data_IF_066237732231
#
_entry.id   IF_066237732231
#
_cell.length_a   1.000
_cell.length_b   1.000
_cell.length_c   1.000
_cell.angle_alpha   90.00
_cell.angle_beta   90.00
_cell.angle_gamma   90.00
#
_symmetry.space_group_name_H-M   'P 1'
#
loop_
_entity.id
_entity.type
_entity.pdbx_description
1 polymer ?
#
# COMPACT_ATOMS: atom_id res chain seq x y z
N UNK A 1 -36.80 1.61 13.08
CA UNK A 1 -36.01 3.07 12.64
C UNK A 1 -35.30 2.67 11.48
N UNK A 2 -35.88 2.28 10.39
CA UNK A 2 -35.34 3.37 8.95
C UNK A 2 -34.07 1.95 8.36
N UNK A 3 -34.62 0.56 8.02
CA UNK A 3 -34.49 -0.14 7.27
C UNK A 3 -33.89 0.51 5.39
N UNK A 4 -32.74 1.63 5.65
CA UNK A 4 -32.98 2.02 4.56
C UNK A 4 -31.45 2.30 4.32
N UNK A 5 -30.58 1.40 4.44
CA UNK A 5 -29.20 1.24 3.87
C UNK A 5 -28.41 0.17 3.00
N UNK A 6 -29.46 -0.38 2.21
CA UNK A 6 -29.24 -1.87 1.61
C UNK A 6 -29.40 -0.97 -0.14
N UNK A 7 -29.80 0.11 -0.57
CA UNK A 7 -30.47 0.65 -1.75
C UNK A 7 -29.24 1.48 -2.27
N UNK A 8 -28.09 1.82 -1.67
CA UNK A 8 -27.63 2.84 -2.16
C UNK A 8 -26.57 2.17 -3.03
N UNK A 9 -26.41 0.79 -2.95
CA UNK A 9 -24.84 0.27 -3.57
C UNK A 9 -24.95 -0.37 -5.06
N UNK A 10 -26.15 -0.04 -5.63
CA UNK A 10 -26.35 -0.18 -6.56
C UNK A 10 -26.69 0.61 -7.59
N UNK A 11 -25.43 1.28 -8.38
CA UNK A 11 -25.32 2.10 -9.54
C UNK A 11 -26.03 1.17 -10.57
N UNK A 12 -27.16 1.89 -10.97
CA UNK A 12 -27.74 1.50 -12.59
C UNK A 12 -26.80 1.97 -13.74
N UNK A 13 -26.30 1.10 -14.51
CA UNK A 13 -25.84 1.85 -15.71
C UNK A 13 -27.05 1.62 -16.57
N UNK A 14 -27.61 2.87 -17.08
CA UNK A 14 -28.77 2.47 -18.04
C UNK A 14 -27.98 2.47 -19.74
N UNK A 15 -28.41 0.99 -19.95
CA UNK A 15 -27.93 0.52 -21.19
C UNK A 15 -29.29 1.04 -21.83
N UNK A 16 -29.55 1.97 -22.51
CA UNK A 16 -30.22 2.67 -23.47
C UNK A 16 -29.15 1.91 -25.24
N UNK A 17 -30.03 1.63 -25.86
CA UNK A 17 -29.66 1.38 -27.16
C UNK A 17 -30.40 -0.35 -27.05
N UNK A 18 -31.25 -0.68 -27.71
CA UNK A 18 -31.74 -0.34 -29.60
C UNK A 18 -33.44 -0.85 -29.86
N UNK A 19 -34.36 0.03 -30.26
CA UNK A 19 -35.28 -0.48 -30.24
C UNK A 19 -35.32 -1.38 -32.15
N UNK A 20 -35.61 -2.40 -31.72
CA UNK A 20 -36.42 -3.19 -32.88
C UNK A 20 -37.92 -3.67 -32.85
N UNK A 21 -39.22 -3.21 -33.58
CA UNK A 21 -40.29 -3.49 -33.56
C UNK A 21 -40.11 -4.45 -34.55
N UNK A 22 -41.08 -5.51 -34.52
CA UNK A 22 -41.25 -6.35 -35.62
C UNK A 22 -42.90 -7.08 -35.34
N UNK A 23 -43.61 -6.64 -35.86
CA UNK A 23 -45.09 -6.61 -35.90
C UNK A 23 -45.08 -7.43 -37.16
N UNK A 24 -46.08 -8.58 -36.29
CA UNK A 24 -46.67 -9.35 -37.00
C UNK A 24 -48.40 -9.70 -36.90
N UNK A 25 -49.28 -9.88 -37.75
CA UNK A 25 -50.47 -9.57 -37.56
C UNK A 25 -51.66 -11.21 -36.84
N UNK A 26 -51.99 -10.88 -36.25
CA UNK A 26 -53.49 -11.29 -35.21
C UNK A 26 -53.06 -13.08 -35.82
N UNK A 27 -53.38 -14.20 -34.47
CA UNK A 27 -54.24 -14.88 -34.48
C UNK A 27 -54.89 -15.28 -32.81
N UNK A 28 -55.92 -14.43 -32.42
CA UNK A 28 -56.89 -14.95 -31.30
C UNK A 28 -57.60 -15.87 -31.31
N UNK A 29 -57.57 -17.20 -30.30
CA UNK A 29 -57.77 -17.79 -29.80
C UNK A 29 -58.90 -17.22 -28.52
N UNK A 30 -60.45 -17.05 -28.35
CA UNK A 30 -61.05 -17.20 -27.01
C UNK A 30 -60.62 -17.76 -26.47
N UNK A 31 -59.96 -17.72 -24.97
CA UNK A 31 -59.90 -18.38 -23.72
C UNK A 31 -60.12 -17.26 -22.77
N UNK A 32 -61.18 -17.46 -21.64
CA UNK A 32 -62.24 -16.76 -20.56
C UNK A 32 -60.53 -16.61 -20.23
N UNK A 33 -60.51 -15.38 -19.45
CA UNK A 33 -59.56 -14.98 -18.38
C UNK A 33 -59.59 -15.40 -16.42
N UNK A 34 -58.76 -16.24 -16.99
CA UNK A 34 -58.42 -17.06 -15.56
C UNK A 34 -57.83 -15.89 -14.70
N UNK A 35 -57.91 -15.68 -13.96
CA UNK A 35 -57.38 -14.83 -12.76
C UNK A 35 -55.58 -15.14 -11.60
N UNK A 36 -54.52 -14.82 -12.39
CA UNK A 36 -53.71 -15.25 -11.88
C UNK A 36 -53.69 -14.42 -10.32
N UNK A 37 -54.22 -15.13 -9.77
CA UNK A 37 -53.64 -15.55 -7.95
C UNK A 37 -53.32 -16.67 -8.16
N UNK A 38 -52.26 -16.91 -7.73
CA UNK A 38 -51.33 -18.07 -7.27
C UNK A 38 -51.69 -18.49 -5.87
N UNK A 39 -53.12 -19.09 -5.77
CA UNK A 39 -53.45 -19.72 -4.90
C UNK A 39 -53.19 -21.37 -5.00
N UNK A 40 -52.14 -21.56 -4.09
CA UNK A 40 -51.72 -23.07 -4.43
C UNK A 40 -52.82 -23.86 -3.91
N UNK A 41 -53.59 -24.21 -4.65
CA UNK A 41 -54.48 -25.49 -4.96
C UNK A 41 -54.21 -26.78 -4.81
N UNK A 42 -53.80 -27.10 -3.47
CA UNK A 42 -53.85 -28.68 -2.66
C UNK A 42 -54.57 -29.48 -3.48
N UNK A 43 -53.94 -29.59 -4.68
CA UNK A 43 -54.31 -30.89 -5.17
C UNK A 43 -54.10 -32.14 -4.47
N UNK A 44 -54.86 -32.72 -3.64
CA UNK A 44 -54.54 -34.82 -3.20
C UNK A 44 -54.59 -35.10 -4.58
N UNK A 45 -53.38 -35.03 -4.91
CA UNK A 45 -53.27 -36.46 -6.71
C UNK A 45 -52.99 -37.73 -5.61
N UNK A 46 -52.64 -37.93 -4.42
CA UNK A 46 -52.24 -39.20 -3.94
C UNK A 46 -53.29 -39.33 -2.50
N UNK A 47 -54.52 -39.75 -2.68
CA UNK A 47 -55.26 -40.50 -2.06
C UNK A 47 -54.56 -41.75 -1.12
N UNK A 48 -54.33 -42.01 -0.11
CA UNK A 48 -53.96 -42.88 0.42
C UNK A 48 -54.40 -44.35 0.43
N UNK A 49 -53.64 -44.51 -0.88
CA UNK A 49 -53.68 -46.27 -1.37
C UNK A 49 -53.12 -47.00 -0.35
N UNK A 50 -53.44 -48.01 0.19
CA UNK A 50 -52.85 -49.08 1.52
C UNK A 50 -51.97 -49.97 0.80
N UNK A 51 -50.78 -48.60 -0.12
CA UNK A 51 -49.57 -49.46 -0.13
C UNK A 51 -48.71 -50.27 0.88
N UNK A 52 -49.30 -49.93 1.96
CA UNK A 52 -48.34 -50.39 3.45
C UNK A 52 -48.37 -51.86 3.52
N UNK A 53 -49.42 -52.72 2.86
CA UNK A 53 -49.34 -53.95 2.50
C UNK A 53 -49.10 -55.01 1.27
N UNK A 54 -48.74 -53.96 0.13
CA UNK A 54 -48.38 -53.83 -1.22
C UNK A 54 -47.07 -55.35 -0.87
N UNK A 55 -47.22 -56.67 -1.22
CA UNK A 55 -45.70 -57.53 -1.57
C UNK A 55 -44.78 -57.15 -2.16
N UNK A 56 -45.16 -56.80 -3.09
CA UNK A 56 -43.84 -55.67 -3.87
C UNK A 56 -43.25 -54.15 -3.82
N UNK A 57 -44.19 -53.55 -2.95
CA UNK A 57 -43.64 -52.69 -2.41
C UNK A 57 -42.88 -52.89 -1.39
N UNK A 58 -43.15 -53.42 -0.56
CA UNK A 58 -42.28 -53.80 0.66
C UNK A 58 -41.19 -54.66 0.49
N UNK A 59 -41.13 -55.05 -0.88
CA UNK A 59 -39.40 -55.67 -1.38
C UNK A 59 -38.75 -54.64 -2.13
N UNK A 60 -39.50 -53.60 -3.07
CA UNK A 60 -38.90 -52.66 -3.49
C UNK A 60 -38.23 -50.98 -2.43
N UNK A 61 -39.68 -51.07 -1.06
CA UNK A 61 -38.73 -50.45 -0.01
C UNK A 61 -37.75 -50.96 0.86
N UNK A 62 -37.42 -52.16 0.95
CA UNK A 62 -36.33 -52.97 1.52
C UNK A 62 -35.23 -53.12 0.54
N UNK A 63 -34.93 -53.24 -0.24
CA UNK A 63 -34.13 -53.29 -1.28
C UNK A 63 -33.75 -51.32 -1.81
N UNK A 64 -34.34 -50.96 -1.40
CA UNK A 64 -33.76 -49.30 -1.39
C UNK A 64 -33.10 -49.07 0.31
N UNK A 65 -34.04 -49.69 1.12
CA UNK A 65 -33.50 -49.42 2.38
C UNK A 65 -32.00 -49.69 2.62
N UNK A 66 -31.86 -50.76 1.74
CA UNK A 66 -30.76 -51.41 1.72
C UNK A 66 -29.48 -50.55 1.05
N UNK A 67 -29.72 -50.55 -0.13
CA UNK A 67 -28.98 -49.72 -0.84
C UNK A 67 -28.63 -48.07 -0.12
N UNK A 68 -29.55 -47.57 0.81
CA UNK A 68 -29.20 -46.29 0.95
C UNK A 68 -28.79 -46.83 2.52
N UNK A 69 -28.20 -47.60 3.60
CA UNK A 69 -27.91 -47.75 4.53
C UNK A 69 -26.45 -48.44 3.86
N UNK A 70 -26.03 -48.89 3.23
CA UNK A 70 -24.87 -48.95 2.27
C UNK A 70 -24.11 -47.68 1.97
N UNK A 71 -24.88 -46.99 1.48
CA UNK A 71 -24.54 -45.76 0.79
C UNK A 71 -24.07 -44.56 1.97
N UNK A 72 -24.43 -44.70 3.15
CA UNK A 72 -23.93 -43.91 4.52
C UNK A 72 -23.09 -44.40 4.92
N UNK A 73 -22.96 -45.77 5.15
CA UNK A 73 -22.17 -46.30 5.55
C UNK A 73 -21.08 -45.72 5.03
N UNK A 74 -20.58 -45.88 3.67
CA UNK A 74 -19.57 -45.67 2.75
C UNK A 74 -19.68 -44.33 2.77
N UNK A 75 -20.01 -43.15 3.10
CA UNK A 75 -20.15 -41.76 3.19
C UNK A 75 -19.51 -41.62 4.57
N UNK A 76 -19.88 -42.35 5.78
CA UNK A 76 -19.19 -41.95 6.84
C UNK A 76 -18.08 -42.19 6.81
N UNK A 77 -17.39 -43.14 5.87
CA UNK A 77 -16.17 -43.94 6.19
C UNK A 77 -15.31 -43.20 5.17
N UNK A 78 -15.47 -42.64 4.66
CA UNK A 78 -15.12 -41.88 3.55
C UNK A 78 -14.98 -39.85 4.61
N UNK A 79 -16.00 -40.10 5.27
CA UNK A 79 -15.73 -38.62 6.06
C UNK A 79 -14.72 -38.50 7.21
N UNK A 80 -14.47 -40.05 7.74
CA UNK A 80 -13.87 -40.63 8.67
C UNK A 80 -12.48 -40.23 8.02
N UNK A 81 -12.08 -40.82 6.66
CA UNK A 81 -11.11 -40.92 6.60
C UNK A 81 -10.32 -39.70 6.12
N UNK A 82 -11.16 -38.79 5.99
CA UNK A 82 -10.48 -37.19 4.69
C UNK A 82 -10.53 -36.51 6.55
N UNK A 83 -11.02 -36.54 7.52
CA UNK A 83 -10.96 -35.84 8.47
C UNK A 83 -9.74 -36.09 9.39
N UNK A 84 -9.08 -37.71 9.33
CA UNK A 84 -8.15 -38.07 9.59
C UNK A 84 -7.05 -37.44 8.51
N UNK A 85 -6.92 -37.71 7.14
CA UNK A 85 -5.87 -36.89 6.49
C UNK A 85 -5.78 -35.30 6.94
N UNK A 86 -7.08 -34.45 6.89
CA UNK A 86 -7.09 -33.10 7.61
C UNK A 86 -5.92 -33.03 8.58
N UNK A 87 -6.33 -33.98 9.39
CA UNK A 87 -6.01 -33.83 10.83
C UNK A 87 -4.19 -34.18 11.12
N UNK A 88 -4.04 -35.41 10.53
CA UNK A 88 -2.65 -35.71 10.21
C UNK A 88 -1.68 -34.55 9.44
N UNK A 89 -2.50 -33.90 8.51
CA UNK A 89 -1.71 -32.55 7.67
C UNK A 89 -1.55 -31.44 8.55
N UNK A 90 -2.54 -30.65 9.18
CA UNK A 90 -2.12 -29.71 10.07
C UNK A 90 -1.38 -29.99 11.15
N UNK A 91 -1.19 -31.41 12.03
CA UNK A 91 -0.36 -32.08 12.85
C UNK A 91 1.08 -31.13 12.38
N UNK A 92 1.32 -31.89 11.17
CA UNK A 92 2.42 -32.08 9.89
C UNK A 92 3.64 -30.02 10.34
N UNK A 93 2.16 -29.23 9.53
CA UNK A 93 2.18 -28.47 9.46
C UNK A 93 2.29 -27.42 10.73
N UNK A 94 1.86 -27.61 11.38
CA UNK A 94 1.87 -27.30 13.25
C UNK A 94 3.42 -27.86 13.43
N UNK A 95 4.04 -28.65 13.89
CA UNK A 95 5.28 -29.23 14.27
C UNK A 95 6.57 -28.36 12.99
N UNK A 96 5.75 -28.30 11.86
CA UNK A 96 6.68 -27.79 10.80
C UNK A 96 7.21 -25.55 11.36
N UNK A 97 6.03 -25.44 11.93
CA UNK A 97 5.84 -24.13 12.26
C UNK A 97 6.73 -23.86 13.50
N UNK A 98 6.12 -24.65 14.71
CA UNK A 98 7.15 -24.93 15.95
C UNK A 98 8.40 -25.22 15.76
N UNK A 99 9.17 -26.11 15.09
CA UNK A 99 10.47 -25.79 14.35
C UNK A 99 11.09 -24.90 14.30
N UNK A 100 10.41 -24.20 12.81
CA UNK A 100 11.05 -23.07 12.28
C UNK A 100 11.10 -21.76 13.75
N UNK A 101 9.86 -21.75 14.17
CA UNK A 101 10.21 -20.93 15.08
C UNK A 101 10.93 -20.89 16.28
N UNK A 102 11.66 -21.96 16.66
CA UNK A 102 12.77 -22.73 17.90
C UNK A 102 14.09 -22.32 16.75
N UNK A 103 14.41 -22.57 15.72
CA UNK A 103 15.90 -21.83 15.08
C UNK A 103 15.77 -20.70 15.20
N UNK A 104 14.89 -19.73 15.04
CA UNK A 104 14.28 -18.27 14.69
C UNK A 104 15.03 -17.89 15.57
N UNK A 105 14.39 -18.20 17.00
CA UNK A 105 14.81 -17.58 18.39
C UNK A 105 16.41 -18.17 18.60
N UNK A 106 16.45 -19.33 18.53
CA UNK A 106 17.77 -19.87 19.11
C UNK A 106 19.43 -18.72 18.20
N UNK A 107 18.53 -18.38 16.40
CA UNK A 107 19.70 -17.93 15.84
C UNK A 107 19.47 -16.18 16.14
N UNK A 108 17.99 -15.82 16.74
CA UNK A 108 18.47 -14.70 17.10
C UNK A 108 19.15 -14.31 18.72
N UNK A 109 18.73 -15.30 19.65
CA UNK A 109 19.45 -15.02 20.98
C UNK A 109 21.22 -15.37 20.65
N UNK A 110 21.50 -16.12 19.29
CA UNK A 110 23.22 -16.41 19.37
C UNK A 110 23.29 -14.82 18.57
N UNK A 111 22.78 -14.10 17.38
CA UNK A 111 22.62 -12.73 17.17
C UNK A 111 22.90 -11.59 18.10
N UNK A 112 22.06 -11.74 19.52
CA UNK A 112 22.10 -10.53 20.59
C UNK A 112 23.27 -10.80 21.28
N UNK A 113 23.32 -12.55 21.63
CA UNK A 113 24.87 -12.85 22.54
C UNK A 113 26.08 -12.23 21.32
N UNK A 114 26.23 -12.15 20.41
CA UNK A 114 27.52 -11.84 19.62
C UNK A 114 27.23 -10.02 19.22
N UNK A 115 26.22 -9.88 19.58
CA UNK A 115 25.95 -8.40 19.83
C UNK A 115 26.84 -7.49 21.16
N UNK A 116 26.42 -8.13 22.35
CA UNK A 116 26.96 -7.65 23.13
C UNK A 116 28.29 -8.10 23.52
N UNK A 117 28.89 -9.32 23.17
CA UNK A 117 30.03 -9.47 22.99
C UNK A 117 31.01 -8.78 22.10
N UNK A 118 30.06 -8.12 21.35
CA UNK A 118 30.98 -6.87 20.50
C UNK A 118 31.62 -5.31 21.51
N UNK A 119 30.46 -5.19 21.83
CA UNK A 119 30.57 -4.13 23.28
C UNK A 119 30.39 -4.04 24.81
N UNK A 120 31.41 -3.95 25.01
CA UNK A 120 32.48 -3.51 26.32
C UNK A 120 33.24 -3.50 26.98
N UNK A 121 34.29 -4.23 26.64
CA UNK A 121 35.55 -4.17 27.45
C UNK A 121 37.17 -3.66 26.52
N UNK A 122 36.72 -3.93 25.20
CA UNK A 122 38.06 -3.73 24.49
C UNK A 122 38.33 -2.69 23.50
N UNK A 123 37.66 -1.18 23.83
CA UNK A 123 37.96 0.08 22.99
C UNK A 123 37.96 1.09 23.70
N UNK A 124 39.34 1.59 23.88
CA UNK A 124 39.34 2.65 24.64
C UNK A 124 38.71 3.90 24.61
N UNK A 125 37.67 4.75 25.09
CA UNK A 125 37.20 5.55 25.08
C UNK A 125 37.06 6.81 24.73
N UNK A 126 37.76 6.81 23.34
CA UNK A 126 37.85 8.51 22.47
C UNK A 126 36.39 9.15 22.59
N UNK A 127 36.35 10.09 23.45
CA UNK A 127 35.08 10.77 23.21
C UNK A 127 34.57 11.58 22.23
N UNK A 128 34.29 11.15 21.26
CA UNK A 128 33.84 11.84 20.16
C UNK A 128 32.43 11.67 19.91
N UNK A 129 31.47 12.96 20.95
CA UNK A 129 30.39 13.13 20.86
C UNK A 129 29.65 12.79 19.46
N UNK A 130 28.46 12.12 20.05
CA UNK A 130 27.42 11.81 19.06
C UNK A 130 26.28 12.42 18.31
N UNK A 131 27.30 13.79 17.95
CA UNK A 131 26.36 15.39 17.51
C UNK A 131 26.33 15.14 15.85
N UNK A 132 27.85 15.12 15.39
CA UNK A 132 28.46 14.85 14.09
C UNK A 132 27.56 13.87 13.62
N UNK A 133 27.70 12.59 13.70
CA UNK A 133 26.97 11.46 12.74
C UNK A 133 25.60 11.47 12.40
N UNK A 134 25.05 11.88 13.61
CA UNK A 134 23.51 12.13 13.48
C UNK A 134 23.08 13.30 12.65
N UNK A 135 23.96 14.13 12.55
CA UNK A 135 23.45 15.36 11.78
C UNK A 135 24.08 15.17 10.38
N UNK A 136 25.11 14.80 10.19
CA UNK A 136 25.63 13.99 8.90
C UNK A 136 24.79 13.61 7.92
N UNK A 137 24.39 12.51 9.16
CA UNK A 137 23.22 11.17 8.39
C UNK A 137 21.86 12.07 7.75
N UNK A 138 21.63 12.70 8.55
CA UNK A 138 20.00 13.38 8.14
C UNK A 138 20.51 14.68 6.98
N UNK A 139 21.49 15.15 7.00
CA UNK A 139 21.89 16.41 6.08
C UNK A 139 22.12 16.06 4.96
N UNK A 140 22.65 14.22 4.54
CA UNK A 140 23.06 13.14 3.88
C UNK A 140 21.70 12.70 2.96
N UNK A 141 20.56 12.05 3.73
CA UNK A 141 19.65 11.87 3.57
C UNK A 141 18.62 12.88 3.03
N UNK A 142 18.90 14.17 3.17
CA UNK A 142 17.97 15.38 2.36
C UNK A 142 18.54 15.39 0.92
N UNK A 143 19.95 15.62 1.04
CA UNK A 143 21.02 15.64 -0.02
C UNK A 143 20.32 14.59 -0.94
N UNK A 144 20.78 13.42 -0.49
CA UNK A 144 20.52 11.89 -1.18
C UNK A 144 19.04 11.26 -1.79
N UNK A 145 18.12 12.08 -1.20
CA UNK A 145 16.85 11.82 -1.08
C UNK A 145 16.44 12.10 -2.66
N UNK A 146 16.90 13.18 -2.55
CA UNK A 146 16.39 14.04 -4.16
C UNK A 146 16.64 12.81 -5.35
N UNK A 147 17.81 12.72 -5.57
CA UNK A 147 18.82 12.56 -6.73
C UNK A 147 19.58 10.67 -6.23
N UNK A 148 19.35 10.33 -5.28
CA UNK A 148 19.81 8.75 -4.75
C UNK A 148 18.28 7.72 -4.13
N UNK A 149 17.70 7.69 -4.67
CA UNK A 149 16.96 6.07 -4.30
C UNK A 149 16.75 5.74 -6.02
N UNK A 150 17.75 5.18 -6.44
CA UNK A 150 17.73 3.71 -7.28
C UNK A 150 17.45 2.81 -6.02
N UNK A 151 16.08 2.76 -5.80
CA UNK A 151 15.68 1.65 -5.50
C UNK A 151 14.81 0.92 -6.46
N UNK A 152 15.32 -0.01 -7.20
CA UNK A 152 14.37 0.10 -8.35
C UNK A 152 13.56 -1.27 -7.67
N UNK A 153 12.41 -1.16 -6.71
CA UNK A 153 11.37 -1.87 -6.71
C UNK A 153 9.98 -1.51 -6.90
N UNK A 154 9.77 -0.39 -7.68
CA UNK A 154 8.54 -0.34 -9.07
C UNK A 154 9.46 -0.56 -10.44
N UNK A 155 10.46 -1.01 -10.79
CA UNK A 155 10.87 -1.41 -11.67
C UNK A 155 10.05 -2.27 -12.45
N UNK A 156 8.71 -2.20 -12.75
CA UNK A 156 8.06 -3.26 -13.72
C UNK A 156 7.07 -2.36 -14.27
N UNK A 157 6.97 -1.20 -14.24
CA UNK A 157 5.92 -0.20 -14.62
C UNK A 157 6.51 0.93 -15.76
N UNK A 158 5.21 1.54 -16.63
CA UNK A 158 5.93 2.21 -17.52
C UNK A 158 6.48 3.86 -17.39
N UNK A 159 6.82 3.78 -16.37
CA UNK A 159 7.14 5.28 -15.10
C UNK A 159 8.80 5.83 -15.80
N UNK A 160 9.27 4.63 -16.39
CA UNK A 160 11.08 5.51 -16.59
C UNK A 160 10.77 7.11 -17.38
N UNK A 161 9.66 6.78 -18.48
CA UNK A 161 9.89 9.04 -19.08
C UNK A 161 9.17 9.55 -18.07
N UNK A 162 8.06 9.08 -17.03
CA UNK A 162 7.61 9.87 -16.15
C UNK A 162 8.32 10.45 -15.06
N UNK A 163 8.86 9.43 -14.39
CA UNK A 163 10.07 10.14 -13.55
C UNK A 163 11.36 10.67 -14.04
N UNK A 164 11.98 10.29 -15.01
CA UNK A 164 12.63 11.03 -15.50
C UNK A 164 12.02 12.25 -16.08
N UNK A 165 11.16 12.69 -16.48
CA UNK A 165 10.71 13.93 -16.57
C UNK A 165 10.29 14.95 -15.54
N UNK A 166 9.94 14.22 -14.43
CA UNK A 166 10.21 14.80 -13.19
C UNK A 166 11.23 15.02 -12.48
N UNK A 167 12.14 14.51 -12.40
CA UNK A 167 13.40 14.73 -12.11
C UNK A 167 14.33 15.88 -12.77
N UNK A 168 13.80 15.44 -13.75
CA UNK A 168 14.57 16.72 -14.62
C UNK A 168 13.50 17.93 -14.79
N UNK A 169 12.55 17.65 -14.60
CA UNK A 169 11.43 19.38 -13.82
C UNK A 169 12.57 20.15 -12.64
N UNK A 170 12.56 18.56 -11.60
CA UNK A 170 12.66 19.00 -10.41
C UNK A 170 14.27 19.48 -10.09
N UNK A 171 14.90 19.30 -11.14
CA UNK A 171 16.37 19.52 -10.95
C UNK A 171 17.02 20.54 -11.50
N UNK A 172 15.72 21.10 -12.39
CA UNK A 172 15.89 22.40 -13.24
C UNK A 172 15.82 23.54 -12.31
N UNK A 173 14.30 23.38 -11.89
CA UNK A 173 13.57 24.27 -10.92
C UNK A 173 14.61 24.61 -9.60
N UNK A 174 15.23 23.39 -9.06
CA UNK A 174 15.82 23.70 -7.93
C UNK A 174 17.13 24.76 -8.01
N UNK A 175 17.89 23.85 -9.43
CA UNK A 175 18.86 24.81 -9.23
C UNK A 175 18.79 26.29 -9.81
N UNK A 176 17.63 26.44 -10.67
CA UNK A 176 17.23 28.16 -10.68
C UNK A 176 16.87 28.69 -9.43
N UNK A 177 15.86 28.24 -8.79
CA UNK A 177 15.86 28.70 -7.12
C UNK A 177 17.22 28.58 -6.06
N UNK A 178 18.13 27.96 -6.03
CA UNK A 178 19.34 28.01 -5.51
C UNK A 178 20.31 28.82 -6.14
N UNK A 179 20.40 29.11 -7.43
CA UNK A 179 21.04 30.11 -7.89
C UNK A 179 20.46 32.03 -7.70
N UNK A 180 19.40 31.53 -7.65
CA UNK A 180 18.58 33.44 -7.37
C UNK A 180 18.67 33.67 -5.33
N UNK A 181 18.56 32.55 -4.96
CA UNK A 181 18.56 32.12 -3.45
C UNK A 181 20.26 33.10 -2.87
N UNK A 182 21.39 32.29 -3.78
CA UNK A 182 22.69 32.75 -3.94
C UNK A 182 22.79 34.20 -4.37
N UNK A 183 22.44 34.42 -5.37
CA UNK A 183 21.84 35.58 -6.01
C UNK A 183 21.90 36.86 -4.91
N UNK A 184 21.02 36.88 -3.68
CA UNK A 184 21.00 37.28 -2.58
C UNK A 184 21.90 37.52 -1.76
N UNK A 185 22.99 36.80 -1.51
CA UNK A 185 24.27 36.47 -0.48
C UNK A 185 24.64 38.00 -0.74
N UNK A 186 25.59 38.77 0.40
CA UNK A 186 26.19 39.62 0.02
C UNK A 186 27.86 39.09 -0.34
N UNK A 187 28.05 39.68 -1.36
CA UNK A 187 29.73 39.63 -2.55
C UNK A 187 29.56 38.58 -3.12
N UNK A 188 29.10 37.54 -2.79
CA UNK A 188 28.43 36.04 -3.88
C UNK A 188 28.37 36.16 -5.50
N UNK A 189 27.66 37.34 -5.92
CA UNK A 189 27.40 37.18 -7.07
C UNK A 189 28.56 38.19 -7.73
N UNK A 190 28.58 38.87 -7.18
CA UNK A 190 29.92 39.70 -7.45
C UNK A 190 31.43 39.19 -7.32
N UNK A 191 31.80 37.69 -6.54
CA UNK A 191 32.72 37.01 -6.38
C UNK A 191 33.09 36.22 -7.61
N UNK A 192 31.92 35.76 -7.85
CA UNK A 192 31.84 34.77 -8.92
C UNK A 192 31.72 35.19 -10.36
N UNK A 193 30.93 36.21 -10.63
CA UNK A 193 30.80 36.80 -12.06
C UNK A 193 30.29 35.65 -13.08
N UNK A 194 31.17 35.47 -13.87
CA UNK A 194 31.11 34.30 -15.17
C UNK A 194 31.20 33.28 -14.35
N UNK A 195 31.38 32.94 -13.15
CA UNK A 195 31.29 31.44 -12.58
C UNK A 195 29.95 31.19 -11.79
N UNK A 196 29.35 31.92 -11.87
CA UNK A 196 27.98 32.48 -10.85
C UNK A 196 26.97 31.23 -11.22
N UNK A 197 26.78 30.93 -12.50
CA UNK A 197 25.92 29.87 -13.13
C UNK A 197 25.79 28.67 -12.85
N UNK A 198 27.31 28.80 -13.44
CA UNK A 198 28.18 27.41 -13.31
C UNK A 198 28.36 26.67 -11.94
N UNK A 199 28.05 27.40 -10.68
CA UNK A 199 28.46 26.77 -9.34
C UNK A 199 27.52 25.93 -8.81
N UNK A 200 26.17 26.18 -9.15
CA UNK A 200 25.12 25.69 -8.97
C UNK A 200 24.68 24.36 -9.97
N UNK A 201 25.02 22.89 -9.49
CA UNK A 201 24.89 21.67 -10.19
C UNK A 201 23.99 20.92 -9.81
N UNK A 202 23.42 20.10 -10.25
CA UNK A 202 22.61 18.98 -9.90
C UNK A 202 22.69 18.19 -8.71
N UNK A 203 24.04 18.15 -8.32
CA UNK A 203 24.57 17.78 -7.43
C UNK A 203 24.68 18.16 -6.07
N UNK A 204 24.46 19.78 -6.00
CA UNK A 204 24.86 20.75 -4.89
C UNK A 204 23.55 21.73 -4.30
N UNK A 205 22.48 21.39 -5.35
CA UNK A 205 21.83 22.72 -5.61
C UNK A 205 21.17 22.67 -3.75
N UNK A 206 20.58 21.51 -3.74
CA UNK A 206 19.88 21.26 -2.32
C UNK A 206 20.81 20.65 -1.02
N UNK A 207 21.83 21.15 -1.41
CA UNK A 207 22.71 20.55 -0.44
C UNK A 207 23.92 21.96 0.13
N UNK A 208 23.45 22.44 0.95
CA UNK A 208 24.70 23.35 2.24
C UNK A 208 25.49 23.02 2.12
N UNK A 209 26.26 22.48 2.83
CA UNK A 209 27.49 21.60 2.99
C UNK A 209 28.67 21.38 1.71
N UNK A 210 27.86 20.84 0.31
CA UNK A 210 28.69 20.47 -0.73
C UNK A 210 28.29 21.82 -1.83
N UNK A 211 27.10 22.46 -1.66
CA UNK A 211 27.31 24.22 -2.26
C UNK A 211 28.16 25.81 -1.74
N UNK A 212 27.98 25.00 -0.28
CA UNK A 212 29.16 26.25 0.45
C UNK A 212 30.60 25.87 0.57
N UNK A 213 30.90 24.45 0.19
CA UNK A 213 32.25 23.52 0.02
C UNK A 213 32.92 24.25 -1.27
N UNK A 214 31.72 24.07 -2.60
CA UNK A 214 32.02 24.72 -4.14
C UNK A 214 32.43 25.98 -3.81
N UNK A 215 31.66 26.80 -3.29
CA UNK A 215 31.47 28.10 -3.48
C UNK A 215 32.78 28.63 -2.24
N UNK A 216 33.30 28.17 -1.70
CA UNK A 216 34.03 28.54 -0.79
C UNK A 216 35.98 27.66 -1.26
N UNK A 217 35.71 26.67 -2.47
CA UNK A 217 37.15 26.84 -2.90
C UNK A 217 37.66 27.41 -4.03
N UNK A 218 36.79 28.28 -4.92
CA UNK A 218 36.86 29.09 -5.76
C UNK A 218 37.01 30.53 -5.07
N UNK A 219 36.44 30.42 -4.03
CA UNK A 219 36.69 32.29 -2.75
C UNK A 219 37.76 31.92 -2.56
N UNK A 220 38.59 31.12 -2.19
CA UNK A 220 39.70 30.95 -1.45
C UNK A 220 41.02 31.22 -1.97
N UNK A 221 40.91 30.71 -3.78
CA UNK A 221 41.80 30.91 -4.74
C UNK A 221 41.59 32.55 -4.96
N UNK A 222 40.40 33.02 -5.21
CA UNK A 222 40.16 34.58 -5.59
C UNK A 222 40.90 35.64 -4.26
N UNK A 223 40.79 35.21 -3.03
CA UNK A 223 40.74 35.89 -1.76
C UNK A 223 42.28 36.38 -1.29
N UNK A 224 42.75 34.90 -1.90
CA UNK A 224 44.53 34.56 -2.16
C UNK A 224 44.94 35.55 -3.13
N UNK A 225 44.49 35.95 -4.51
CA UNK A 225 45.16 36.58 -5.55
C UNK A 225 44.61 38.07 -5.20
N UNK A 226 43.28 38.63 -5.20
CA UNK A 226 42.81 40.00 -5.07
C UNK A 226 42.65 40.44 -3.90
N UNK A 227 42.60 39.50 -2.82
CA UNK A 227 42.93 40.23 -1.36
C UNK A 227 41.70 40.89 -0.93
N UNK A 228 41.83 41.80 -0.32
CA UNK A 228 39.90 42.94 0.80
C UNK A 228 39.53 43.66 -0.22
N UNK A 229 39.34 43.44 -1.62
CA UNK A 229 38.95 44.33 -2.33
C UNK A 229 37.15 43.58 -2.37
N UNK A 230 36.99 42.42 -2.90
CA UNK A 230 36.60 41.72 -2.73
C UNK A 230 35.49 41.41 -1.05
N UNK A 231 34.21 41.77 -1.54
CA UNK A 231 33.31 41.66 0.09
C UNK A 231 32.79 40.38 0.60
N UNK A 232 32.97 39.75 -0.13
CA UNK A 232 33.30 38.24 0.65
C UNK A 232 34.37 38.01 1.72
N UNK A 233 35.43 38.14 0.78
CA UNK A 233 36.65 37.93 1.27
C UNK A 233 37.33 39.08 2.31
N UNK A 234 36.62 39.81 2.42
CA UNK A 234 36.72 41.29 3.50
C UNK A 234 35.71 40.51 4.78
N UNK A 235 35.01 40.15 4.48
CA UNK A 235 33.84 39.58 5.55
C UNK A 235 34.20 38.14 6.11
N UNK A 236 35.11 37.46 5.20
CA UNK A 236 36.11 36.42 5.66
C UNK A 236 36.75 36.48 6.55
N UNK A 237 37.57 37.32 6.13
CA UNK A 237 39.35 37.99 6.96
C UNK A 237 38.34 38.42 8.17
N UNK A 238 37.49 38.68 8.72
CA UNK A 238 36.55 39.84 9.72
C UNK A 238 36.91 41.02 9.57
N UNK A 239 37.68 41.90 8.50
CA UNK A 239 37.66 43.06 7.89
C UNK A 239 36.60 43.86 7.87
N UNK A 240 35.04 43.56 7.91
CA UNK A 240 33.62 43.74 7.64
C UNK A 240 32.86 43.61 9.14
N UNK A 241 32.18 44.46 9.27
CA UNK A 241 31.32 44.22 10.85
C UNK A 241 30.59 43.27 10.24
N UNK A 242 30.44 42.32 9.46
CA UNK A 242 28.92 41.66 9.09
C UNK A 242 29.75 40.51 9.61
N UNK A 243 29.16 39.43 10.34
CA UNK A 243 29.66 38.36 10.43
C UNK A 243 29.31 37.14 9.67
N UNK A 244 31.41 36.24 9.47
CA UNK A 244 30.72 35.40 8.45
C UNK A 244 29.73 34.69 8.61
N UNK A 245 28.84 34.01 9.50
CA UNK A 245 28.07 33.33 9.85
C UNK A 245 26.70 33.92 9.02
N UNK A 246 26.30 35.35 8.40
CA UNK A 246 25.89 35.54 7.02
C UNK A 246 25.63 35.15 6.12
N UNK A 247 26.70 34.58 5.93
CA UNK A 247 27.21 33.89 4.59
C UNK A 247 26.95 32.74 4.62
N UNK A 248 27.23 31.74 5.00
CA UNK A 248 26.88 30.38 5.98
C UNK A 248 25.68 30.18 5.88
N UNK A 249 24.40 31.47 6.65
CA UNK A 249 23.21 30.60 6.81
C UNK A 249 22.37 31.58 5.16
N UNK A 250 23.27 32.49 4.27
CA UNK A 250 22.47 33.26 2.93
C UNK A 250 22.65 31.47 2.14
N UNK A 251 23.53 30.71 2.30
CA UNK A 251 23.96 29.68 1.39
C UNK A 251 23.11 28.86 1.74
N UNK A 252 23.16 28.50 3.09
CA UNK A 252 21.98 27.56 3.58
C UNK A 252 20.46 27.62 2.86
N UNK A 253 20.31 28.98 3.26
CA UNK A 253 18.89 29.32 2.85
C UNK A 253 19.00 28.90 0.88
N UNK A 254 19.63 29.62 0.09
CA UNK A 254 19.74 29.13 -0.84
C UNK A 254 19.67 27.56 -1.15
N UNK A 255 20.27 26.66 -0.17
CA UNK A 255 19.81 25.42 -0.78
C UNK A 255 18.61 24.86 -0.30
N UNK A 256 18.19 25.76 0.62
CA UNK A 256 17.06 25.30 1.35
C UNK A 256 15.84 25.65 0.25
N UNK A 257 15.63 27.03 -0.66
CA UNK A 257 15.32 27.55 -1.99
C UNK A 257 15.30 26.28 -2.99
N UNK A 258 16.36 26.13 -2.91
CA UNK A 258 16.45 24.89 -4.16
C UNK A 258 16.11 23.67 -3.76
N UNK A 259 15.79 23.07 -2.57
CA UNK A 259 15.71 22.21 -2.02
C UNK A 259 13.61 22.00 -2.35
N UNK A 260 13.53 23.24 -1.67
CA UNK A 260 11.99 23.15 -1.76
C UNK A 260 11.35 23.24 -3.14
N UNK A 261 11.70 23.96 -3.80
CA UNK A 261 11.88 24.37 -5.07
C UNK A 261 11.62 23.13 -6.50
N UNK A 262 12.88 22.17 -6.19
CA UNK A 262 12.94 20.81 -6.48
C UNK A 262 12.03 19.83 -6.08
N UNK A 263 11.28 19.79 -4.77
CA UNK A 263 9.93 19.25 -4.43
C UNK A 263 8.93 19.34 -5.20
N UNK A 264 8.75 21.10 -5.21
CA UNK A 264 7.53 21.41 -5.72
C UNK A 264 7.21 21.10 -7.23
N UNK A 265 8.31 21.28 -7.88
CA UNK A 265 8.17 20.80 -9.29
C UNK A 265 8.55 19.33 -9.81
N UNK A 266 8.64 18.55 -9.15
CA UNK A 266 8.52 17.01 -9.17
C UNK A 266 7.40 16.75 -8.47
N UNK A 267 6.67 16.86 -7.39
CA UNK A 267 5.27 16.88 -6.99
C UNK A 267 4.10 17.51 -8.12
N UNK A 268 4.42 18.62 -8.84
CA UNK A 268 3.76 18.81 -10.01
C UNK A 268 3.84 18.67 -11.34
N UNK A 269 4.86 18.13 -11.29
CA UNK A 269 5.44 16.91 -12.82
C UNK A 269 4.25 15.72 -12.71
N UNK A 270 4.45 15.34 -11.24
CA UNK A 270 4.08 13.67 -11.38
C UNK A 270 2.52 14.02 -11.38
N UNK A 271 1.75 15.16 -10.27
CA UNK A 271 0.43 14.92 -10.85
C UNK A 271 0.31 15.86 -11.85
N UNK A 272 0.84 16.45 -12.69
CA UNK A 272 0.38 16.29 -14.16
C UNK A 272 0.33 15.74 -15.17
N UNK A 273 1.01 14.28 -14.97
CA UNK A 273 1.04 13.12 -15.37
C UNK A 273 -0.09 11.90 -14.90
N UNK A 274 -0.42 11.81 -13.70
CA UNK A 274 -0.97 11.07 -12.63
C UNK A 274 -2.04 11.22 -12.53
N UNK A 275 -3.14 11.56 -13.31
CA UNK A 275 -4.81 11.68 -12.98
C UNK A 275 -5.11 10.81 -12.36
N UNK A 276 -6.81 10.76 -11.62
CA UNK A 276 -7.20 10.00 -11.23
C UNK A 276 -8.01 8.92 -12.91
N UNK A 277 -8.01 9.68 -13.27
CA UNK A 277 -8.27 9.39 -15.09
C UNK A 277 -7.21 7.97 -15.42
N UNK A 278 -5.91 8.47 -15.43
CA UNK A 278 -5.28 7.82 -15.99
C UNK A 278 -5.01 6.46 -14.97
N UNK A 279 -4.96 6.56 -13.08
CA UNK A 279 -5.10 5.45 -12.32
C UNK A 279 -6.09 4.63 -12.48
N UNK A 280 -7.57 5.06 -12.39
CA UNK A 280 -8.67 3.82 -12.66
C UNK A 280 -8.83 3.45 -14.25
N UNK A 281 -8.11 4.11 -15.70
CA UNK A 281 -7.89 3.17 -16.47
C UNK A 281 -5.86 2.52 -16.59
N UNK A 282 -5.53 2.18 -15.66
CA UNK A 282 -4.14 1.69 -15.49
C UNK A 282 -4.45 0.23 -15.24
N UNK A 283 -4.09 -0.24 -15.91
CA UNK A 283 -4.18 -2.25 -14.99
C UNK A 283 -3.75 -2.28 -13.77
N UNK A 284 -2.86 -1.20 -13.31
CA UNK A 284 -2.47 -1.33 -12.01
C UNK A 284 -3.60 -1.00 -10.85
N UNK A 285 -4.00 0.35 -11.53
CA UNK A 285 -5.26 1.17 -10.94
C UNK A 285 -5.96 0.23 -10.34
N UNK A 286 -6.67 -0.68 -11.65
CA UNK A 286 -7.74 -1.56 -11.63
C UNK A 286 -7.55 -2.74 -10.73
N UNK A 287 -5.89 -3.16 -10.78
CA UNK A 287 -5.54 -4.34 -10.08
C UNK A 287 -5.71 -4.23 -8.73
N UNK A 288 -5.09 -3.06 -8.41
CA UNK A 288 -5.13 -2.56 -6.52
C UNK A 288 -6.58 -2.43 -6.00
N UNK A 289 -7.64 -2.09 -7.26
CA UNK A 289 -8.65 -1.71 -6.67
C UNK A 289 -9.96 -3.25 -6.65
N UNK A 290 -9.22 -3.79 -7.09
CA UNK A 290 -9.63 -5.48 -7.45
C UNK A 290 -9.72 -5.79 -5.97
N UNK A 291 -8.21 -5.72 -5.20
CA UNK A 291 -7.82 -6.25 -4.56
C UNK A 291 -8.65 -5.95 -3.00
N UNK A 292 -8.36 -5.11 -3.52
CA UNK A 292 -9.14 -4.28 -2.10
C UNK A 292 -10.59 -4.57 -1.71
N UNK A 293 -10.93 -4.25 -2.90
CA UNK A 293 -12.51 -5.00 -2.81
C UNK A 293 -13.10 -6.29 -2.41
N UNK A 294 -11.80 -7.38 -3.06
CA UNK A 294 -11.81 -8.93 -2.54
C UNK A 294 -11.66 -8.51 -0.66
N UNK A 295 -10.71 -7.67 -0.13
CA UNK A 295 -10.46 -7.80 1.22
C UNK A 295 -11.54 -7.28 2.19
N UNK A 296 -12.40 -6.25 1.76
CA UNK A 296 -13.82 -5.80 2.23
C UNK A 296 -14.70 -6.71 1.92
N UNK A 297 -14.59 -7.59 0.84
CA UNK A 297 -15.35 -8.97 1.04
C UNK A 297 -15.36 -9.67 1.81
N UNK A 298 -13.92 -10.36 2.16
CA UNK A 298 -13.69 -11.44 3.17
C UNK A 298 -13.99 -10.48 4.30
N UNK A 299 -13.79 -9.24 5.06
CA UNK A 299 -14.24 -8.74 5.78
C UNK A 299 -15.55 -8.85 6.33
N UNK A 300 -16.72 -8.62 5.37
CA UNK A 300 -17.75 -8.33 5.90
C UNK A 300 -18.24 -9.93 5.77
N UNK A 301 -17.87 -10.96 5.16
CA UNK A 301 -18.05 -12.29 5.21
C UNK A 301 -17.82 -13.07 6.42
N UNK A 302 -16.56 -12.24 7.03
CA UNK A 302 -16.06 -12.72 8.30
C UNK A 302 -16.65 -12.21 9.63
N UNK A 303 -17.35 -10.86 9.53
CA UNK A 303 -18.16 -9.92 10.54
C UNK A 303 -19.20 -10.98 10.74
N UNK A 304 -20.05 -11.28 9.39
CA UNK A 304 -21.51 -12.23 9.61
C UNK A 304 -20.70 -13.64 10.00
N UNK A 305 -19.86 -14.42 9.91
CA UNK A 305 -20.07 -15.67 10.41
C UNK A 305 -19.71 -15.73 11.59
N UNK A 306 -18.88 -14.98 12.28
CA UNK A 306 -18.29 -14.31 13.55
C UNK A 306 -19.92 -13.98 14.45
N UNK A 307 -20.61 -13.39 13.75
CA UNK A 307 -21.72 -12.90 14.55
C UNK A 307 -22.94 -14.12 14.46
N UNK A 308 -22.86 -15.05 13.67
CA UNK A 308 -23.49 -16.33 13.94
C UNK A 308 -23.00 -17.46 14.59
N UNK A 309 -21.61 -17.65 14.47
CA UNK A 309 -20.85 -18.19 15.82
C UNK A 309 -21.44 -17.65 17.40
N UNK A 310 -21.41 -16.01 17.44
CA UNK A 310 -21.70 -15.52 18.94
C UNK A 310 -23.32 -15.90 18.94
N UNK A 311 -24.13 -16.10 18.23
CA UNK A 311 -25.64 -16.03 18.39
C UNK A 311 -25.71 -17.68 18.38
N UNK A 312 -24.96 -18.89 18.12
CA UNK A 312 -25.54 -19.72 18.29
C UNK A 312 -24.73 -20.51 19.75
N UNK A 313 -23.65 -19.74 20.11
CA UNK A 313 -23.27 -20.27 21.07
C UNK A 313 -23.71 -19.74 22.53
N UNK A 314 -24.95 -18.39 22.57
CA UNK A 314 -25.62 -17.71 23.01
C UNK A 314 -26.97 -19.13 23.48
N UNK A 315 -27.79 -19.26 22.32
CA UNK A 315 -27.90 -20.67 22.34
C UNK A 315 -28.23 -21.35 23.25
N UNK A 316 -26.63 -22.15 22.82
CA UNK A 316 -26.05 -23.29 23.25
C UNK A 316 -26.31 -22.93 24.78
N UNK A 317 -25.72 -22.07 25.08
CA UNK A 317 -25.84 -21.53 26.95
C UNK A 317 -27.11 -21.85 27.62
N UNK A 318 -28.41 -20.91 27.25
CA UNK A 318 -29.64 -20.96 27.19
C UNK A 318 -29.96 -22.29 27.57
N UNK A 319 -29.80 -23.40 26.42
CA UNK A 319 -30.26 -24.87 26.94
C UNK A 319 -29.75 -25.27 27.49
N UNK A 320 -28.24 -25.49 27.90
CA UNK A 320 -27.63 -26.11 28.98
C UNK A 320 -28.01 -25.69 30.15
N UNK A 321 -28.54 -24.09 30.57
CA UNK A 321 -29.33 -23.80 31.73
C UNK A 321 -30.13 -24.64 31.70
N UNK A 322 -31.69 -24.98 30.74
CA UNK A 322 -32.50 -25.28 30.85
C UNK A 322 -32.89 -26.89 31.12
N UNK A 323 -31.39 -27.41 31.26
CA UNK A 323 -30.97 -29.01 31.40
C UNK A 323 -30.32 -29.08 32.85
N UNK A 324 -30.09 -27.86 33.32
CA UNK A 324 -29.63 -28.29 34.70
C UNK A 324 -30.87 -27.87 35.82
N UNK A 325 -31.93 -27.52 35.51
CA UNK A 325 -33.19 -27.35 36.44
C UNK A 325 -34.06 -28.48 36.05
#
# INVERSE_FOLDING_TARGET
MKVLYFNILLFTLPLNILPHNNNKPQTTPHTPKIPTTRLLCECELYAPGNYDNDSEMKKVMDKFNKQTQQRFHEYDDRMVEKRKQCKDQCDKESQKIILKDKLEKELMDKFATLQTDIQNDAIPTCICKKSIADKVEKGCLRCGGILGTAAPEFGVIGGNFVYAAAVNAATKAGMDAALDGLGSVPGVKLLLKDTFEKIVTSTNYSCKDSLFKSIDSIANSICKSKGSTQIYCRIKSGLEKMPFSRIENGISEAADMGAAAAEEAKTNALNATFTWETFFSSPLGISLLVTVYIIIILSIIYLILRYRRKKKMKKKLQYIKLLEE
#
